data_IF_397425023737
#
_entry.id   IF_397425023737
#
_cell.length_a   1.000
_cell.length_b   1.000
_cell.length_c   1.000
_cell.angle_alpha   90.00
_cell.angle_beta   90.00
_cell.angle_gamma   90.00
#
_symmetry.space_group_name_H-M   'P 1'
#
loop_
_entity.id
_entity.type
_entity.pdbx_description
1 polymer ?
#
# COMPACT_ATOMS: atom_id res chain seq x y z
N UNK A 1 -11.70 56.01 -20.80
CA UNK A 1 -11.90 54.76 -20.35
C UNK A 1 -10.66 54.33 -20.59
N UNK A 2 -10.01 53.46 -19.50
CA UNK A 2 -8.89 52.39 -19.69
C UNK A 2 -9.36 51.05 -18.65
N UNK A 3 -8.25 50.62 -18.39
CA UNK A 3 -8.43 49.52 -17.19
C UNK A 3 -8.78 49.44 -15.68
N UNK A 4 -7.80 50.83 -15.73
CA UNK A 4 -8.04 51.32 -14.37
C UNK A 4 -9.97 51.67 -13.80
N UNK A 5 -9.99 51.37 -12.19
CA UNK A 5 -11.40 51.99 -12.07
C UNK A 5 -11.38 53.03 -11.44
N UNK A 6 -12.07 53.50 -11.65
CA UNK A 6 -12.52 55.22 -11.23
C UNK A 6 -13.50 55.64 -10.31
N UNK A 7 -13.81 56.64 -9.58
CA UNK A 7 -15.08 56.65 -8.69
C UNK A 7 -14.05 56.00 -7.28
N UNK A 8 -12.78 56.55 -7.50
CA UNK A 8 -12.02 56.14 -5.95
C UNK A 8 -11.40 55.06 -5.90
N UNK A 9 -11.62 54.00 -6.62
CA UNK A 9 -11.00 52.33 -6.57
C UNK A 9 -9.66 52.50 -6.49
N UNK A 10 -9.28 52.72 -7.43
CA UNK A 10 -8.10 52.84 -8.62
C UNK A 10 -7.32 54.51 -8.52
N UNK A 11 -8.59 55.77 -9.04
CA UNK A 11 -7.89 56.70 -9.23
C UNK A 11 -9.66 58.09 -8.77
N UNK A 12 -9.24 59.18 -8.81
CA UNK A 12 -10.60 59.82 -8.87
C UNK A 12 -10.33 61.13 -9.73
N UNK A 13 -11.15 60.38 -11.48
CA UNK A 13 -11.51 61.76 -12.14
C UNK A 13 -12.75 61.48 -12.40
N UNK A 14 -13.51 62.02 -12.63
CA UNK A 14 -14.98 62.06 -13.75
C UNK A 14 -14.99 63.15 -14.61
N UNK A 15 -15.65 62.91 -15.83
CA UNK A 15 -16.00 63.10 -17.19
C UNK A 15 -16.59 65.37 -17.07
N UNK A 16 -15.56 65.45 -17.37
CA UNK A 16 -16.07 67.10 -17.34
C UNK A 16 -15.97 68.42 -18.20
N UNK A 17 -15.46 69.61 -18.17
CA UNK A 17 -15.27 70.39 -18.85
C UNK A 17 -13.99 71.29 -18.57
N UNK A 18 -12.89 71.17 -19.58
CA UNK A 18 -11.93 71.98 -18.90
C UNK A 18 -11.94 73.06 -19.83
N UNK A 19 -11.87 74.34 -18.92
CA UNK A 19 -11.71 75.69 -19.53
C UNK A 19 -10.54 76.38 -19.23
N UNK A 20 -10.18 76.40 -20.50
CA UNK A 20 -8.84 77.72 -20.69
C UNK A 20 -9.09 78.73 -20.74
N UNK A 21 -8.92 79.82 -19.76
CA UNK A 21 -9.27 81.03 -20.01
C UNK A 21 -8.58 82.26 -20.86
N UNK A 22 -9.27 82.91 -21.24
CA UNK A 22 -8.45 84.19 -22.31
C UNK A 22 -7.35 84.67 -22.05
N UNK A 23 -6.60 84.32 -23.05
CA UNK A 23 -4.95 84.68 -22.63
C UNK A 23 -3.79 83.78 -21.90
N UNK A 24 -4.50 82.90 -21.41
CA UNK A 24 -3.70 81.49 -21.44
C UNK A 24 -3.51 80.50 -22.50
N UNK A 25 -2.66 79.80 -22.57
CA UNK A 25 -2.30 78.75 -23.82
C UNK A 25 -2.58 77.46 -23.49
N UNK A 26 -2.43 77.29 -21.91
CA UNK A 26 -2.78 75.58 -21.45
C UNK A 26 -3.56 75.93 -19.83
N UNK A 27 -3.96 74.59 -19.98
CA UNK A 27 -4.98 74.43 -18.95
C UNK A 27 -4.40 72.80 -18.47
N UNK A 28 -4.58 71.81 -16.95
CA UNK A 28 -4.66 71.22 -16.42
C UNK A 28 -6.07 70.42 -16.21
N UNK A 29 -5.48 68.86 -16.54
CA UNK A 29 -6.66 67.85 -16.15
C UNK A 29 -6.30 67.50 -15.12
N UNK A 30 -6.61 66.94 -13.75
CA UNK A 30 -5.92 66.41 -12.81
C UNK A 30 -6.31 64.99 -12.66
N UNK A 31 -5.73 63.59 -12.48
CA UNK A 31 -6.33 62.16 -12.23
C UNK A 31 -5.47 62.62 -10.52
N UNK A 32 -6.96 62.44 -9.71
CA UNK A 32 -6.25 62.30 -8.25
C UNK A 32 -6.58 61.15 -7.31
N UNK A 33 -6.19 61.28 -6.60
CA UNK A 33 -6.18 60.04 -5.73
C UNK A 33 -5.93 58.90 -5.88
N UNK A 34 -4.85 58.87 -6.48
CA UNK A 34 -4.44 57.17 -7.35
C UNK A 34 -4.03 56.46 -6.31
N UNK A 35 -4.57 55.19 -5.65
CA UNK A 35 -4.97 54.40 -4.80
C UNK A 35 -3.45 53.59 -5.05
N UNK A 36 -2.93 53.44 -4.08
CA UNK A 36 -1.77 52.40 -3.70
C UNK A 36 -2.23 51.23 -2.45
N UNK A 37 -2.18 49.90 -2.94
CA UNK A 37 -2.41 48.87 -2.01
C UNK A 37 -1.44 48.32 -1.39
N UNK A 38 -1.76 46.79 -1.57
CA UNK A 38 -0.72 45.88 -1.26
C UNK A 38 -1.01 44.62 -2.34
N UNK A 39 -1.61 44.85 -3.04
CA UNK A 39 -1.79 43.59 -3.97
C UNK A 39 -0.84 44.02 -5.38
N UNK A 40 -0.54 42.48 -5.47
CA UNK A 40 0.18 42.51 -7.03
C UNK A 40 -1.11 42.24 -8.03
N UNK A 41 -0.69 43.59 -9.12
CA UNK A 41 -2.04 44.13 -9.95
C UNK A 41 -0.87 44.33 -11.17
N UNK A 42 -1.94 43.84 -12.29
CA UNK A 42 -1.60 44.02 -13.87
C UNK A 42 -1.75 45.73 -13.40
N UNK A 43 -0.51 46.43 -14.17
CA UNK A 43 -0.03 47.54 -15.05
C UNK A 43 -1.68 47.96 -15.34
N UNK A 44 -2.52 49.07 -14.58
CA UNK A 44 -3.31 49.87 -15.35
C UNK A 44 -3.79 51.11 -16.05
N UNK A 45 -4.47 51.29 -16.95
CA UNK A 45 -4.69 52.75 -17.75
C UNK A 45 -5.61 53.77 -17.72
N UNK A 46 -5.55 54.78 -17.51
CA UNK A 46 -6.88 55.79 -17.63
C UNK A 46 -6.60 56.39 -19.09
N UNK A 47 -7.16 56.74 -19.65
CA UNK A 47 -7.71 57.30 -20.51
C UNK A 47 -8.41 58.31 -21.06
N UNK A 48 -7.55 59.74 -21.29
CA UNK A 48 -8.21 60.94 -20.95
C UNK A 48 -8.29 61.34 -22.40
N UNK A 49 -9.95 61.18 -23.57
CA UNK A 49 -9.91 61.92 -24.54
C UNK A 49 -10.69 63.10 -24.32
N UNK A 50 -10.13 64.30 -25.34
CA UNK A 50 -10.74 65.38 -25.39
C UNK A 50 -12.14 65.15 -26.87
N UNK A 51 -12.95 66.32 -26.11
CA UNK A 51 -13.78 66.45 -27.53
C UNK A 51 -14.64 67.45 -27.18
N UNK A 52 -15.37 68.32 -28.80
CA UNK A 52 -16.13 68.88 -28.95
C UNK A 52 -15.70 70.41 -27.91
N UNK A 53 -14.82 70.64 -28.49
CA UNK A 53 -14.21 71.84 -28.19
C UNK A 53 -14.74 73.73 -28.86
N UNK A 54 -14.82 74.34 -27.91
CA UNK A 54 -15.29 75.68 -28.20
C UNK A 54 -14.49 76.55 -28.82
N UNK A 55 -14.83 77.30 -29.70
CA UNK A 55 -14.02 78.22 -29.94
C UNK A 55 -11.67 77.41 -30.16
N UNK A 56 -12.29 76.64 -30.43
CA UNK A 56 -10.91 75.70 -31.07
C UNK A 56 -11.21 74.64 -32.12
N UNK A 57 -9.90 74.33 -32.71
CA UNK A 57 -10.38 72.96 -33.48
C UNK A 57 -9.52 71.57 -32.61
N UNK A 58 -10.13 70.47 -32.49
CA UNK A 58 -9.50 69.66 -31.94
C UNK A 58 -8.41 69.38 -32.96
N UNK A 59 -7.15 68.89 -32.02
CA UNK A 59 -5.84 68.67 -32.94
C UNK A 59 -6.05 67.09 -32.95
N UNK A 60 -5.06 66.27 -33.49
CA UNK A 60 -4.67 65.05 -33.63
C UNK A 60 -4.14 64.43 -32.17
N UNK A 61 -4.06 64.87 -31.42
CA UNK A 61 -3.48 64.13 -30.45
C UNK A 61 -4.43 64.70 -29.38
N UNK A 62 -5.37 64.03 -29.47
CA UNK A 62 -7.01 64.53 -28.66
C UNK A 62 -7.12 63.27 -27.30
N UNK A 63 -6.46 62.15 -27.37
CA UNK A 63 -6.25 61.06 -26.21
C UNK A 63 -4.94 61.18 -25.47
N UNK A 64 -4.48 61.07 -24.55
CA UNK A 64 -4.18 60.68 -23.16
C UNK A 64 -3.90 59.64 -22.20
N UNK A 65 -3.35 58.75 -22.41
CA UNK A 65 -3.47 57.47 -21.80
C UNK A 65 -2.28 57.62 -20.36
N UNK A 66 -2.37 57.61 -18.96
CA UNK A 66 -1.54 57.29 -18.25
C UNK A 66 -1.71 56.08 -17.74
N UNK A 67 -1.02 55.64 -17.44
CA UNK A 67 -0.12 54.08 -16.89
C UNK A 67 -0.41 53.97 -15.08
N UNK A 68 -0.74 53.39 -14.34
CA UNK A 68 -0.57 53.38 -13.23
C UNK A 68 0.09 52.32 -13.32
N UNK A 69 1.22 52.18 -12.25
CA UNK A 69 2.12 51.16 -12.66
C UNK A 69 1.85 50.39 -11.35
N UNK A 70 1.83 49.33 -11.35
CA UNK A 70 1.83 48.24 -9.86
C UNK A 70 3.54 48.33 -9.17
N UNK A 71 3.01 48.83 -7.91
CA UNK A 71 4.94 48.39 -7.35
C UNK A 71 4.96 47.09 -5.94
N UNK A 72 3.96 46.40 -5.66
CA UNK A 72 3.86 45.81 -4.97
C UNK A 72 4.95 44.05 -5.81
N UNK A 73 4.89 43.49 -4.54
CA UNK A 73 5.48 42.06 -5.10
C UNK A 73 4.81 41.04 -5.17
N UNK A 74 4.71 40.11 -6.22
CA UNK A 74 4.04 38.99 -6.44
C UNK A 74 4.18 37.73 -5.07
N UNK A 75 3.06 37.48 -4.56
CA UNK A 75 3.03 37.09 -3.16
C UNK A 75 3.90 35.28 -3.71
N UNK A 76 4.53 35.10 -2.89
CA UNK A 76 5.29 33.52 -2.41
C UNK A 76 3.68 32.51 -2.43
N UNK A 77 4.23 30.95 -3.04
CA UNK A 77 3.19 30.09 -3.30
C UNK A 77 4.21 28.72 -2.47
N UNK A 78 3.35 28.20 -1.76
CA UNK A 78 3.82 27.50 -0.63
C UNK A 78 2.56 26.39 -0.13
N UNK A 79 2.78 24.80 0.25
CA UNK A 79 2.00 24.40 1.12
C UNK A 79 1.71 25.45 2.59
N UNK A 80 1.02 24.77 2.88
CA UNK A 80 0.63 25.08 4.24
C UNK A 80 1.67 23.86 5.39
N UNK A 81 1.58 22.97 4.39
CA UNK A 81 3.05 22.37 6.07
C UNK A 81 3.58 20.92 4.52
N UNK A 82 4.35 20.69 4.69
CA UNK A 82 5.36 19.64 4.18
C UNK A 82 4.85 18.02 3.90
N UNK A 83 3.90 18.02 5.17
CA UNK A 83 3.71 16.20 5.70
C UNK A 83 2.22 16.21 5.86
N UNK A 84 1.46 15.12 5.77
CA UNK A 84 0.59 14.79 6.75
C UNK A 84 0.22 13.30 6.62
N UNK A 85 -0.52 12.84 7.59
CA UNK A 85 -1.02 11.24 7.30
C UNK A 85 -2.59 11.19 7.40
N UNK A 86 -3.13 9.92 7.22
CA UNK A 86 -4.32 9.48 8.16
C UNK A 86 -4.33 8.25 7.47
N UNK A 87 -5.52 7.73 8.15
CA UNK A 87 -5.76 6.01 7.92
C UNK A 87 -6.62 6.00 6.89
N UNK A 88 -6.22 4.83 5.78
CA UNK A 88 -6.99 4.34 4.20
C UNK A 88 -8.90 4.67 4.47
N UNK A 89 -8.95 4.59 5.96
CA UNK A 89 -10.62 4.39 6.21
C UNK A 89 -11.08 5.95 6.27
N UNK A 90 -10.43 7.02 5.82
CA UNK A 90 -10.26 8.41 5.36
C UNK A 90 -10.95 8.63 3.69
N UNK A 91 -11.56 9.03 3.70
CA UNK A 91 -12.62 8.87 1.96
C UNK A 91 -11.63 10.05 1.26
N UNK A 92 -11.12 10.80 1.59
CA UNK A 92 -10.09 12.10 1.20
C UNK A 92 -9.19 12.93 1.95
N UNK A 93 -8.43 13.82 1.42
CA UNK A 93 -7.58 14.67 2.20
C UNK A 93 -7.34 16.12 1.51
N UNK A 94 -7.40 16.71 1.70
CA UNK A 94 -7.23 18.43 1.26
C UNK A 94 -5.58 18.80 1.68
N UNK A 95 -5.09 19.06 0.77
CA UNK A 95 -3.87 19.59 1.43
C UNK A 95 -3.61 21.07 0.47
N UNK A 96 -3.36 22.09 1.85
CA UNK A 96 -3.52 23.51 1.56
C UNK A 96 -2.68 23.93 0.85
N UNK A 97 -2.89 25.01 0.18
CA UNK A 97 -1.86 25.36 -0.68
C UNK A 97 -1.54 27.33 -0.36
N UNK A 98 -0.74 27.70 0.78
CA UNK A 98 -0.93 29.67 1.01
C UNK A 98 -0.42 30.68 0.15
N UNK A 99 -0.68 31.16 0.03
CA UNK A 99 -0.13 32.53 -0.42
C UNK A 99 0.15 33.33 0.57
N UNK A 100 1.40 34.12 0.38
CA UNK A 100 2.37 34.99 1.64
C UNK A 100 1.13 35.97 1.79
N UNK A 101 0.44 36.91 0.53
CA UNK A 101 -0.35 37.70 0.65
C UNK A 101 -1.59 37.54 -0.50
N UNK A 102 -2.32 38.08 -0.75
CA UNK A 102 -3.63 38.13 -1.54
C UNK A 102 -2.69 38.70 -2.77
N UNK A 103 -3.34 38.40 -4.08
CA UNK A 103 -2.94 38.92 -5.51
C UNK A 103 -4.46 39.61 -5.58
N UNK A 104 -4.14 40.97 -6.65
CA UNK A 104 -5.51 41.03 -7.22
C UNK A 104 -5.80 40.50 -8.69
N UNK A 105 -4.38 39.58 -8.37
CA UNK A 105 -4.95 38.79 -10.00
C UNK A 105 -5.13 36.97 -9.71
N UNK A 106 -5.46 36.07 -10.59
CA UNK A 106 -5.70 34.76 -10.25
C UNK A 106 -4.12 34.29 -10.26
N UNK A 107 -4.05 33.48 -9.80
CA UNK A 107 -2.83 32.74 -8.82
C UNK A 107 -3.21 31.58 -9.55
N UNK A 108 -2.25 30.93 -10.54
CA UNK A 108 -1.98 29.54 -10.66
C UNK A 108 -0.65 28.61 -10.79
N UNK A 109 -1.16 27.83 -10.01
CA UNK A 109 0.51 26.83 -10.02
C UNK A 109 -0.19 24.83 -10.26
N UNK A 110 0.59 24.77 -10.74
CA UNK A 110 0.47 23.51 -11.59
C UNK A 110 0.99 22.49 -10.81
N UNK A 111 0.93 21.42 -10.22
CA UNK A 111 0.79 20.21 -9.42
C UNK A 111 0.98 18.78 -10.13
N UNK A 112 2.34 17.73 -9.79
CA UNK A 112 2.51 16.79 -10.14
C UNK A 112 2.51 15.83 -8.99
N UNK A 113 2.01 14.51 -9.41
CA UNK A 113 1.74 13.73 -8.39
C UNK A 113 2.49 12.42 -8.35
N UNK A 114 2.94 12.16 -7.37
CA UNK A 114 4.16 11.16 -7.43
C UNK A 114 3.89 9.72 -6.02
N UNK A 115 4.72 8.96 -5.62
CA UNK A 115 4.74 8.55 -4.56
C UNK A 115 4.54 6.75 -4.72
N UNK A 116 4.44 6.31 -3.22
CA UNK A 116 4.09 4.70 -3.39
C UNK A 116 3.04 3.57 -3.67
N UNK A 117 1.96 4.66 -3.62
CA UNK A 117 0.35 4.63 -3.46
C UNK A 117 0.34 4.50 -4.96
N UNK A 118 -0.67 4.10 -5.25
CA UNK A 118 -1.00 3.26 -6.76
C UNK A 118 -2.32 4.46 -7.07
N UNK A 119 -2.47 5.14 -8.32
CA UNK A 119 -2.90 6.44 -8.24
C UNK A 119 -3.99 5.51 -9.29
N UNK A 120 -5.07 6.70 -9.75
CA UNK A 120 -6.18 6.51 -10.34
C UNK A 120 -7.61 5.09 -9.88
N UNK A 121 -7.32 5.55 -9.21
CA UNK A 121 -8.77 4.45 -8.35
C UNK A 121 -8.73 3.27 -7.38
N UNK A 122 -7.03 2.96 -7.65
CA UNK A 122 -6.26 2.17 -6.77
C UNK A 122 -6.57 2.58 -5.50
N UNK A 123 -5.73 2.77 -5.25
CA UNK A 123 -5.33 3.67 -3.54
C UNK A 123 -5.86 5.02 -3.30
N UNK A 124 -5.96 5.54 -3.99
CA UNK A 124 -6.58 6.84 -4.14
C UNK A 124 -6.67 7.51 -5.68
N UNK A 125 -7.36 8.92 -6.10
CA UNK A 125 -7.59 9.09 -6.81
C UNK A 125 -7.08 11.03 -6.71
N UNK A 126 -6.05 11.29 -7.73
CA UNK A 126 -5.72 12.45 -8.01
C UNK A 126 -4.81 11.94 -9.04
N UNK A 127 -4.76 13.07 -10.38
CA UNK A 127 -3.84 13.60 -11.96
C UNK A 127 -3.18 14.28 -11.31
N UNK A 128 -1.74 14.36 -12.14
CA UNK A 128 -1.58 16.40 -11.95
C UNK A 128 -2.73 16.80 -12.71
N UNK A 129 -2.46 17.85 -12.58
CA UNK A 129 -2.89 19.49 -12.60
C UNK A 129 -2.42 20.94 -12.28
N UNK A 130 -3.37 21.69 -12.36
CA UNK A 130 -3.36 23.21 -11.95
C UNK A 130 -4.28 23.80 -10.98
N UNK A 131 -4.13 24.27 -9.76
CA UNK A 131 -4.67 24.66 -8.95
C UNK A 131 -4.55 26.28 -9.11
N UNK A 132 -6.05 26.71 -9.35
CA UNK A 132 -6.53 28.02 -9.47
C UNK A 132 -6.68 28.83 -7.62
N UNK A 133 -5.97 29.60 -7.51
CA UNK A 133 -6.15 30.12 -6.19
C UNK A 133 -6.49 31.60 -6.83
N UNK A 134 -8.20 32.25 -6.48
CA UNK A 134 -8.86 33.36 -7.17
C UNK A 134 -8.08 34.47 -6.24
N UNK A 135 -7.97 35.53 -7.20
CA UNK A 135 -8.22 37.12 -6.86
C UNK A 135 -8.30 37.35 -5.75
N UNK A 136 -7.27 38.03 -4.58
CA UNK A 136 -8.13 38.68 -3.04
C UNK A 136 -8.07 37.14 -2.41
N UNK A 137 -7.97 36.02 -2.55
CA UNK A 137 -7.89 35.01 -2.10
C UNK A 137 -6.38 34.35 -1.29
N UNK A 138 -5.61 34.04 -0.13
CA UNK A 138 -4.67 33.28 0.13
C UNK A 138 -4.69 32.03 0.48
N UNK A 139 -5.51 31.18 -0.09
CA UNK A 139 -5.23 29.98 -0.08
C UNK A 139 -6.20 29.17 -1.23
N UNK A 140 -5.94 28.21 -1.54
CA UNK A 140 -6.38 27.32 -2.17
C UNK A 140 -5.99 25.53 -1.48
N UNK A 141 -6.60 24.73 -2.13
CA UNK A 141 -6.58 23.44 -1.78
C UNK A 141 -6.42 22.12 -3.41
N UNK A 142 -5.35 21.23 -3.01
CA UNK A 142 -5.90 20.19 -4.10
C UNK A 142 -6.30 19.12 -3.14
N UNK A 143 -6.72 17.95 -3.67
CA UNK A 143 -8.00 17.36 -2.69
C UNK A 143 -7.03 16.01 -3.21
N UNK A 144 -6.59 14.77 -2.77
CA UNK A 144 -6.46 13.55 -2.45
C UNK A 144 -8.31 13.13 -2.61
N UNK A 145 -8.64 12.47 -3.44
CA UNK A 145 -9.96 11.85 -2.92
C UNK A 145 -10.09 10.36 -3.16
N UNK A 146 -11.29 9.81 -3.06
CA UNK A 146 -11.56 8.17 -3.44
C UNK A 146 -10.45 7.63 -2.58
N UNK A 147 -9.92 7.97 -1.15
CA UNK A 147 -8.85 7.36 -0.42
C UNK A 147 -9.49 5.75 -0.17
N UNK A 148 -9.14 4.35 -0.52
CA UNK A 148 -9.64 3.12 -0.55
C UNK A 148 -9.07 2.62 1.02
N UNK A 149 -10.08 2.46 1.01
CA UNK A 149 -10.29 1.28 2.54
C UNK A 149 -10.34 0.19 2.30
N UNK A 150 -9.72 -0.69 2.44
CA UNK A 150 -10.20 -2.62 2.12
C UNK A 150 -9.47 -3.13 2.95
N UNK A 151 -9.47 -4.73 2.97
CA UNK A 151 -8.96 -5.54 4.22
C UNK A 151 -7.83 -6.22 4.31
N UNK A 152 -6.84 -5.37 3.02
CA UNK A 152 -5.58 -6.36 3.18
C UNK A 152 -4.40 -5.79 4.04
N UNK A 153 -3.70 -6.41 4.53
CA UNK A 153 -3.04 -5.88 5.62
C UNK A 153 -1.69 -5.46 4.57
N UNK A 154 -1.24 -4.17 4.42
CA UNK A 154 -0.47 -3.70 3.58
C UNK A 154 0.37 -2.80 4.31
N UNK A 155 1.70 -2.48 3.53
CA UNK A 155 3.03 -1.16 3.82
C UNK A 155 1.89 -0.13 3.93
N UNK A 156 2.35 0.70 4.99
CA UNK A 156 1.84 2.31 4.58
C UNK A 156 2.46 2.65 3.81
N UNK A 157 1.44 3.62 2.62
CA UNK A 157 2.45 3.87 1.55
C UNK A 157 2.26 5.89 1.25
N UNK A 158 2.64 6.48 0.35
CA UNK A 158 2.88 8.04 0.40
C UNK A 158 1.92 8.19 -1.31
N UNK A 159 1.72 9.59 -1.16
CA UNK A 159 1.34 10.38 -2.02
C UNK A 159 1.87 11.59 -2.41
N UNK A 160 3.08 12.27 -3.03
CA UNK A 160 4.09 12.94 -2.95
C UNK A 160 3.33 13.89 -3.79
N UNK A 161 3.00 15.30 -3.76
CA UNK A 161 2.75 16.29 -4.18
C UNK A 161 3.38 17.75 -4.59
N UNK A 162 3.62 17.93 -5.44
CA UNK A 162 5.41 18.67 -5.91
C UNK A 162 4.30 20.14 -6.59
N UNK A 163 4.65 21.33 -6.51
CA UNK A 163 4.25 22.16 -7.29
C UNK A 163 5.48 22.68 -7.97
N UNK A 164 4.93 23.57 -8.86
CA UNK A 164 5.30 24.37 -10.24
C UNK A 164 5.01 25.22 -10.87
N UNK A 165 6.00 25.59 -11.48
CA UNK A 165 5.45 26.44 -12.63
C UNK A 165 4.44 28.09 -12.22
N UNK A 166 4.33 28.39 -10.71
CA UNK A 166 3.29 29.26 -10.75
C UNK A 166 3.08 30.64 -11.54
N UNK A 167 1.71 31.14 -11.97
CA UNK A 167 1.63 32.50 -12.79
C UNK A 167 1.09 33.34 -11.72
N UNK A 168 1.78 34.29 -11.71
CA UNK A 168 1.05 35.79 -11.12
C UNK A 168 1.68 35.66 -9.24
N UNK A 169 2.66 34.28 -9.09
CA UNK A 169 3.58 34.37 -7.72
C UNK A 169 4.53 34.00 -7.99
N UNK A 170 5.32 33.32 -7.07
CA UNK A 170 6.79 33.15 -7.82
C UNK A 170 6.93 31.96 -5.91
N UNK A 171 7.84 30.87 -6.45
CA UNK A 171 7.45 29.65 -6.02
C UNK A 171 8.67 29.47 -4.27
N UNK A 172 7.97 29.14 -3.40
CA UNK A 172 8.68 29.19 -2.34
C UNK A 172 9.54 27.89 -2.40
N UNK A 173 9.74 27.52 -0.73
CA UNK A 173 10.47 26.33 -0.45
C UNK A 173 9.57 25.47 -0.17
N UNK A 174 8.63 25.13 0.09
CA UNK A 174 7.60 24.52 0.75
C UNK A 174 6.63 23.70 -0.13
N UNK A 175 7.10 23.30 -1.47
CA UNK A 175 6.96 23.28 -2.43
C UNK A 175 6.51 21.57 -2.88
N UNK A 176 6.65 20.79 -1.80
CA UNK A 176 6.50 19.68 -1.83
C UNK A 176 5.55 19.20 -0.50
N UNK A 177 4.43 18.75 -0.65
CA UNK A 177 3.96 17.76 0.66
C UNK A 177 3.77 16.31 0.21
N UNK A 178 4.12 15.77 1.12
CA UNK A 178 4.24 14.19 1.44
C UNK A 178 2.83 13.74 2.64
N UNK A 179 1.93 12.70 1.71
CA UNK A 179 0.75 12.08 2.06
C UNK A 179 1.07 10.78 2.67
N UNK A 180 0.67 10.23 3.46
CA UNK A 180 0.74 9.03 4.19
C UNK A 180 -0.35 8.30 4.39
N UNK A 181 -0.56 7.18 3.41
CA UNK A 181 -1.96 6.41 3.76
C UNK A 181 -1.23 5.37 4.68
N UNK A 182 -1.58 5.46 6.38
CA UNK A 182 -2.03 4.64 6.97
C UNK A 182 -2.57 3.30 6.75
N UNK A 183 -2.06 2.00 6.66
CA UNK A 183 -2.75 0.88 6.41
C UNK A 183 -3.72 0.79 8.23
N UNK A 184 -4.77 0.25 7.98
CA UNK A 184 -5.61 -0.29 9.36
C UNK A 184 -5.94 -1.10 9.58
N UNK A 185 -5.18 -2.60 8.66
CA UNK A 185 -5.47 -3.44 8.78
C UNK A 185 -5.23 -4.28 9.58
N UNK A 186 -5.01 -5.70 10.26
CA UNK A 186 -4.68 -6.39 11.28
C UNK A 186 -3.76 -7.53 10.02
N UNK A 187 -2.70 -7.79 10.54
CA UNK A 187 -1.41 -8.86 9.61
C UNK A 187 -2.70 -10.39 9.64
N UNK A 188 -2.58 -11.30 8.96
CA UNK A 188 -3.59 -12.56 8.70
C UNK A 188 -3.15 -13.41 9.91
N UNK A 189 -3.75 -14.18 10.85
CA UNK A 189 -3.70 -15.28 11.43
C UNK A 189 -2.88 -16.49 10.45
N UNK A 190 -1.75 -17.42 10.85
CA UNK A 190 -1.47 -17.92 10.05
C UNK A 190 -1.76 -19.70 11.27
N UNK A 191 -2.22 -20.55 10.60
CA UNK A 191 -2.77 -21.68 11.24
C UNK A 191 -2.74 -23.00 9.76
N UNK A 192 -2.70 -24.08 10.54
CA UNK A 192 -3.34 -25.38 10.07
C UNK A 192 -4.76 -25.51 9.64
N UNK A 193 -5.24 -25.84 8.74
CA UNK A 193 -6.93 -25.86 8.27
C UNK A 193 -7.15 -27.03 9.33
N UNK A 194 -6.68 -28.10 9.87
CA UNK A 194 -6.72 -29.20 10.54
C UNK A 194 -5.56 -29.31 10.92
N UNK A 195 -6.03 -29.93 12.89
CA UNK A 195 -4.61 -29.88 13.60
C UNK A 195 -4.25 -31.82 13.55
N UNK A 196 -5.07 -31.91 12.71
CA UNK A 196 -4.33 -34.16 13.04
C UNK A 196 -5.03 -34.68 11.52
N UNK A 197 -4.77 -35.36 10.90
CA UNK A 197 -5.23 -36.15 9.93
C UNK A 197 -4.27 -37.54 10.06
N UNK A 198 -4.81 -38.71 8.73
CA UNK A 198 -4.28 -39.89 8.96
C UNK A 198 -4.46 -40.72 7.30
N UNK A 199 -3.69 -41.73 6.82
CA UNK A 199 -3.65 -42.14 5.53
C UNK A 199 -2.93 -43.52 5.67
N UNK A 200 -3.38 -44.77 5.11
CA UNK A 200 -2.33 -45.86 5.16
C UNK A 200 -0.92 -45.63 4.82
N UNK A 201 0.14 -46.15 4.89
CA UNK A 201 1.16 -46.49 4.16
C UNK A 201 1.38 -45.64 2.72
N UNK A 202 0.06 -47.23 2.29
CA UNK A 202 0.03 -47.25 0.70
C UNK A 202 -0.18 -45.79 -0.19
N UNK A 203 -0.47 -44.40 0.67
CA UNK A 203 -0.84 -43.48 0.42
C UNK A 203 0.63 -42.68 -0.24
N UNK A 204 1.17 -42.45 -1.59
CA UNK A 204 2.28 -42.25 -1.83
C UNK A 204 2.75 -40.64 -1.11
N UNK A 205 1.88 -39.67 -0.60
CA UNK A 205 2.21 -38.65 -0.17
C UNK A 205 0.62 -37.96 0.72
N UNK A 206 1.16 -36.57 1.39
CA UNK A 206 -0.15 -36.36 2.32
C UNK A 206 -0.18 -34.72 2.35
N UNK A 207 -0.53 -34.04 1.38
CA UNK A 207 -0.63 -32.63 1.17
C UNK A 207 -1.29 -32.05 2.83
N UNK A 208 -0.43 -31.05 3.67
CA UNK A 208 -0.93 -30.50 4.63
C UNK A 208 -1.34 -29.04 3.89
N UNK A 209 -2.51 -28.30 4.61
CA UNK A 209 -2.91 -27.06 3.96
C UNK A 209 -2.87 -25.93 5.42
N UNK A 210 -1.90 -25.20 4.98
CA UNK A 210 -2.03 -24.00 6.39
C UNK A 210 -2.50 -22.88 5.47
N UNK A 211 -3.44 -22.17 6.19
CA UNK A 211 -4.52 -21.28 6.00
C UNK A 211 -4.12 -19.49 6.28
N UNK A 212 -4.31 -18.88 5.78
CA UNK A 212 -4.22 -17.07 6.60
C UNK A 212 -6.10 -17.17 6.41
N UNK A 213 -6.21 -16.15 7.86
CA UNK A 213 -7.23 -15.61 8.31
C UNK A 213 -7.97 -14.60 7.89
N UNK A 214 -6.43 -13.86 6.70
CA UNK A 214 -7.39 -13.01 5.35
C UNK A 214 -6.01 -12.89 4.25
N UNK A 215 -6.24 -12.37 3.47
CA UNK A 215 -5.06 -12.40 2.50
C UNK A 215 -4.27 -11.25 2.97
N UNK A 216 -2.91 -10.76 2.43
CA UNK A 216 -2.19 -10.08 2.61
C UNK A 216 -1.39 -9.21 1.48
N UNK A 217 -1.50 -8.37 1.38
CA UNK A 217 -0.13 -7.46 0.04
C UNK A 217 0.60 -8.06 -0.08
N UNK A 218 1.50 -8.46 0.85
CA UNK A 218 2.72 -9.13 1.74
C UNK A 218 3.20 -10.69 1.06
N UNK A 219 3.96 -11.43 0.75
CA UNK A 219 4.34 -12.56 0.96
C UNK A 219 4.47 -12.79 2.20
N UNK A 220 3.55 -13.71 2.63
CA UNK A 220 3.50 -14.22 4.28
C UNK A 220 4.40 -15.88 4.46
N UNK A 221 5.64 -15.71 5.24
CA UNK A 221 6.07 -16.73 5.76
C UNK A 221 6.14 -18.14 6.68
N UNK A 222 6.52 -18.78 7.14
CA UNK A 222 6.31 -19.36 7.80
C UNK A 222 7.16 -20.42 8.25
N UNK A 223 8.11 -20.43 9.06
CA UNK A 223 8.66 -21.53 9.30
C UNK A 223 8.12 -22.93 9.59
N UNK A 224 8.54 -24.01 9.61
CA UNK A 224 7.94 -24.95 10.06
C UNK A 224 9.60 -26.56 10.44
N UNK A 225 9.10 -27.00 11.63
CA UNK A 225 9.89 -28.29 12.23
C UNK A 225 9.19 -29.65 12.11
N UNK A 226 9.84 -30.83 11.86
CA UNK A 226 9.40 -31.73 11.47
C UNK A 226 9.64 -32.52 12.52
N UNK A 227 8.50 -33.21 13.19
CA UNK A 227 9.70 -34.43 14.51
C UNK A 227 7.92 -35.38 14.31
N UNK A 228 8.37 -36.48 15.39
CA UNK A 228 7.37 -37.51 15.51
C UNK A 228 7.73 -39.28 15.53
N UNK A 229 7.62 -40.09 15.13
CA UNK A 229 7.58 -41.71 15.20
C UNK A 229 8.14 -41.79 14.61
N UNK A 230 7.58 -41.30 13.09
CA UNK A 230 8.02 -42.28 11.64
C UNK A 230 9.52 -41.17 11.71
N UNK A 231 10.47 -42.32 10.94
CA UNK A 231 11.48 -41.55 10.69
C UNK A 231 12.00 -40.95 9.08
N UNK A 232 12.33 -39.74 8.90
CA UNK A 232 12.49 -38.89 7.65
C UNK A 232 13.72 -39.59 7.19
N UNK A 233 13.95 -39.24 5.68
CA UNK A 233 14.96 -39.01 5.22
C UNK A 233 14.71 -40.05 3.90
N UNK A 234 13.22 -40.27 4.22
CA UNK A 234 12.95 -41.42 3.10
C UNK A 234 13.53 -43.02 3.62
N UNK A 235 13.52 -42.85 4.83
CA UNK A 235 12.91 -44.62 5.44
C UNK A 235 11.23 -44.30 5.54
N UNK A 236 10.48 -43.67 6.44
CA UNK A 236 9.13 -43.81 6.24
C UNK A 236 8.34 -42.16 5.30
N UNK A 237 8.91 -41.59 5.73
CA UNK A 237 8.58 -40.31 4.56
C UNK A 237 10.16 -39.32 3.76
N UNK A 238 9.40 -38.58 3.58
CA UNK A 238 10.28 -37.64 3.14
C UNK A 238 9.72 -35.74 3.51
N UNK A 239 10.13 -35.17 4.30
CA UNK A 239 9.88 -33.75 4.79
C UNK A 239 10.91 -33.33 5.87
N UNK A 240 11.67 -31.96 5.09
CA UNK A 240 13.00 -31.59 6.14
C UNK A 240 12.28 -30.32 6.54
N UNK A 241 12.82 -30.08 8.19
CA UNK A 241 12.56 -28.53 8.02
C UNK A 241 12.62 -27.46 7.13
N UNK A 242 11.48 -26.69 7.48
CA UNK A 242 11.94 -25.96 5.73
C UNK A 242 10.75 -24.58 6.51
N UNK A 243 10.54 -23.23 5.63
CA UNK A 243 9.80 -22.49 5.40
C UNK A 243 9.00 -22.33 3.90
N UNK A 244 7.86 -22.32 4.58
CA UNK A 244 6.65 -21.99 3.36
C UNK A 244 6.30 -20.30 3.14
N UNK A 245 6.06 -20.20 1.93
CA UNK A 245 5.63 -19.18 1.24
C UNK A 245 4.16 -19.10 1.06
N UNK A 246 3.50 -18.21 1.63
CA UNK A 246 1.76 -17.80 0.65
C UNK A 246 1.94 -16.73 0.19
N UNK A 247 2.05 -16.62 -1.22
CA UNK A 247 1.88 -15.43 -1.79
C UNK A 247 1.10 -14.42 -1.61
N UNK A 248 1.52 -13.16 -1.90
CA UNK A 248 0.69 -11.91 -2.06
C UNK A 248 -0.84 -12.09 -2.43
N UNK A 249 -1.79 -11.92 -1.86
CA UNK A 249 -3.42 -12.11 -2.34
C UNK A 249 -3.59 -13.56 -1.95
N UNK A 250 -2.77 -14.63 -1.73
CA UNK A 250 -3.38 -15.75 -1.17
C UNK A 250 -3.56 -16.03 0.05
N UNK A 251 -4.88 -17.01 0.68
CA UNK A 251 -4.94 -17.47 1.63
C UNK A 251 -4.66 -18.63 2.24
N UNK A 252 -3.98 -18.85 1.61
CA UNK A 252 -3.36 -20.43 1.60
C UNK A 252 -2.30 -21.29 0.93
N UNK A 253 -1.51 -22.02 1.54
CA UNK A 253 -0.35 -22.79 1.39
C UNK A 253 -0.68 -23.76 1.58
N UNK A 254 0.46 -24.97 1.18
CA UNK A 254 0.59 -26.23 1.13
C UNK A 254 2.19 -26.98 1.87
N UNK A 255 2.42 -27.70 2.64
CA UNK A 255 3.33 -28.57 3.03
C UNK A 255 3.42 -29.75 3.01
N UNK A 256 4.02 -31.07 2.16
CA UNK A 256 3.65 -31.66 1.59
C UNK A 256 4.62 -32.86 2.34
N UNK A 257 3.83 -33.82 3.09
CA UNK A 257 4.81 -34.80 3.20
C UNK A 257 5.11 -36.18 1.78
N UNK A 258 6.25 -36.20 1.05
CA UNK A 258 6.04 -37.01 -0.15
C UNK A 258 6.89 -37.97 0.58
N UNK A 259 6.66 -39.23 -0.78
CA UNK A 259 7.58 -39.86 -0.30
C UNK A 259 7.24 -41.07 0.74
N UNK A 260 5.72 -41.20 1.56
CA UNK A 260 5.21 -42.20 2.30
C UNK A 260 5.83 -43.82 1.53
N UNK A 261 6.30 -44.28 2.21
CA UNK A 261 7.19 -45.62 1.84
C UNK A 261 6.28 -46.99 2.19
N UNK A 262 5.52 -47.40 1.58
CA UNK A 262 4.82 -48.67 1.59
C UNK A 262 5.60 -49.67 1.46
N UNK A 263 5.78 -50.82 2.74
CA UNK A 263 6.96 -52.00 2.34
C UNK A 263 6.00 -53.16 3.00
N UNK A 264 6.16 -54.09 3.59
CA UNK A 264 5.42 -55.50 3.94
C UNK A 264 6.02 -55.85 5.42
N UNK A 265 6.26 -54.86 6.53
CA UNK A 265 6.71 -55.00 8.02
C UNK A 265 4.91 -55.01 8.56
N UNK A 266 4.87 -55.78 8.91
CA UNK A 266 3.67 -55.55 10.25
C UNK A 266 4.39 -54.36 11.35
N UNK A 267 4.02 -53.14 11.20
CA UNK A 267 4.73 -52.18 12.15
C UNK A 267 3.72 -51.53 13.02
N UNK A 268 3.93 -50.52 14.16
CA UNK A 268 3.13 -49.94 14.99
C UNK A 268 2.91 -48.41 14.15
N UNK A 269 1.34 -47.93 14.07
CA UNK A 269 1.31 -46.94 13.74
C UNK A 269 2.45 -45.68 13.88
N UNK A 270 2.85 -44.46 12.61
CA UNK A 270 3.42 -43.65 13.10
C UNK A 270 3.28 -42.06 12.71
N UNK A 271 4.11 -41.35 13.58
CA UNK A 271 3.47 -39.67 13.15
C UNK A 271 4.84 -39.14 12.75
N UNK A 272 4.28 -37.80 11.82
CA UNK A 272 4.86 -37.12 11.28
C UNK A 272 4.01 -35.93 11.84
N UNK A 273 4.89 -34.92 12.92
CA UNK A 273 4.42 -34.06 13.39
C UNK A 273 5.36 -32.44 12.78
N UNK A 274 4.04 -31.73 12.64
CA UNK A 274 4.79 -30.65 11.92
C UNK A 274 4.30 -29.57 12.83
N UNK A 275 5.04 -28.45 12.91
CA UNK A 275 5.07 -27.44 13.81
C UNK A 275 5.05 -26.20 13.22
N UNK A 276 4.10 -25.52 12.99
CA UNK A 276 5.18 -23.88 12.64
C UNK A 276 5.41 -23.00 13.71
N UNK A 277 5.97 -21.75 12.75
CA UNK A 277 6.84 -20.47 14.35
C UNK A 277 7.34 -19.55 12.92
N UNK A 278 8.10 -18.35 13.72
CA UNK A 278 8.54 -17.50 13.09
C UNK A 278 7.50 -16.86 11.96
N UNK A 279 6.50 -16.63 11.99
CA UNK A 279 5.85 -15.79 10.98
C UNK A 279 6.34 -14.63 10.52
N UNK A 280 6.16 -14.04 9.12
CA UNK A 280 6.69 -12.80 8.84
C UNK A 280 5.03 -12.70 8.05
N UNK A 281 5.26 -11.35 8.31
CA UNK A 281 3.47 -10.74 7.57
C UNK A 281 2.79 -11.54 8.48
N UNK A 282 2.69 -12.05 9.59
CA UNK A 282 1.34 -12.78 9.59
C UNK A 282 1.53 -13.26 11.32
N UNK A 283 0.38 -13.38 12.05
CA UNK A 283 0.57 -14.00 13.69
C UNK A 283 0.13 -15.43 13.51
N UNK A 284 1.16 -15.76 14.18
CA UNK A 284 0.62 -17.69 14.77
C UNK A 284 -0.67 -17.48 15.30
N UNK A 285 -1.32 -18.45 14.70
CA UNK A 285 -2.66 -19.02 15.74
C UNK A 285 -2.32 -20.15 16.60
N UNK A 286 -3.25 -20.28 17.17
CA UNK A 286 -3.67 -21.47 17.95
C UNK A 286 -3.30 -23.01 17.46
N UNK A 287 -3.68 -23.20 16.14
CA UNK A 287 -3.65 -24.20 15.33
C UNK A 287 -2.23 -24.66 14.62
N UNK A 288 -1.24 -24.75 15.58
CA UNK A 288 0.19 -24.38 15.28
C UNK A 288 0.66 -25.91 15.00
N UNK A 289 0.29 -26.80 15.33
CA UNK A 289 0.65 -27.97 15.54
C UNK A 289 -0.24 -29.00 14.16
N UNK A 290 0.69 -29.70 13.43
CA UNK A 290 -0.15 -30.77 12.86
C UNK A 290 0.34 -32.25 12.91
N UNK A 291 -0.85 -33.09 13.62
CA UNK A 291 -0.24 -34.42 13.12
C UNK A 291 -0.54 -35.64 12.49
N UNK A 292 -0.23 -36.18 11.57
CA UNK A 292 -0.05 -36.98 10.78
C UNK A 292 0.11 -38.18 11.18
N UNK A 293 -0.61 -39.14 10.86
CA UNK A 293 -0.41 -40.53 11.31
C UNK A 293 -0.38 -41.16 10.09
N UNK A 294 0.58 -42.24 9.73
CA UNK A 294 0.84 -43.22 8.59
C UNK A 294 0.20 -44.79 9.98
N UNK A 295 -0.59 -45.28 8.86
CA UNK A 295 -1.35 -46.43 9.52
C UNK A 295 -0.56 -47.48 8.38
N UNK A 296 -0.48 -48.83 9.84
CA UNK A 296 0.03 -49.88 9.40
C UNK A 296 -1.13 -50.29 8.35
N UNK A 297 -0.85 -51.01 7.46
CA UNK A 297 -1.63 -51.45 6.15
C UNK A 297 -1.36 -53.40 6.31
N UNK A 298 0.08 -53.69 6.82
CA UNK A 298 0.04 -54.93 6.76
C UNK A 298 -0.47 -55.88 7.93
N UNK A 299 -0.34 -57.47 7.55
CA UNK A 299 -0.63 -58.13 8.11
C UNK A 299 0.67 -58.69 9.40
N UNK A 300 -0.17 -59.17 10.47
CA UNK A 300 0.96 -59.68 11.26
C UNK A 300 1.36 -61.31 10.77
N UNK A 301 2.60 -61.77 10.98
CA UNK A 301 3.05 -62.87 10.44
C UNK A 301 2.56 -63.80 10.93
N UNK A 302 2.56 -65.36 10.43
CA UNK A 302 2.13 -66.27 11.18
C UNK A 302 3.37 -67.23 11.99
N UNK A 303 3.06 -67.33 12.94
CA UNK A 303 4.04 -68.34 13.48
C UNK A 303 4.25 -69.92 13.38
N UNK A 304 4.89 -70.27 13.19
CA UNK A 304 4.62 -72.43 12.95
C UNK A 304 6.44 -72.89 13.05
N UNK A 305 6.47 -74.11 13.66
CA UNK A 305 7.00 -75.07 13.01
C UNK A 305 7.77 -74.97 12.06
N UNK A 306 9.25 -74.88 11.58
CA UNK A 306 9.99 -75.59 9.89
C UNK A 306 9.15 -76.50 9.78
N UNK A 307 9.31 -77.66 10.89
CA UNK A 307 8.65 -79.11 10.65
C UNK A 307 7.71 -79.57 11.87
N UNK A 308 6.66 -80.28 11.37
CA UNK A 308 6.45 -80.67 12.51
C UNK A 308 6.26 -81.82 13.15
N UNK A 309 7.74 -82.83 12.83
CA UNK A 309 8.24 -83.43 13.53
C UNK A 309 9.48 -83.60 13.02
N UNK A 310 10.31 -84.77 13.86
CA UNK A 310 11.89 -84.99 13.63
C UNK A 310 12.03 -85.76 14.63
N UNK A 311 13.09 -86.73 13.80
CA UNK A 311 14.23 -88.01 14.74
C UNK A 311 15.36 -87.85 15.26
N UNK A 312 15.96 -88.11 15.69
CA UNK A 312 17.14 -88.48 16.29
C UNK A 312 17.84 -89.63 16.77
N UNK A 313 19.03 -90.11 17.05
CA UNK A 313 19.17 -91.16 18.17
C UNK A 313 19.58 -90.65 19.09
N UNK A 314 19.59 -91.73 19.93
CA UNK A 314 19.91 -91.03 21.47
C UNK A 314 20.95 -90.66 21.61
N UNK A 315 21.81 -90.84 21.00
CA UNK A 315 23.49 -90.48 20.93
C UNK A 315 23.68 -88.81 20.47
N UNK A 316 22.46 -88.04 20.07
CA UNK A 316 22.54 -86.95 19.83
C UNK A 316 21.90 -85.84 21.53
N UNK A 317 23.38 -85.14 21.36
CA UNK A 317 22.94 -84.82 23.05
C UNK A 317 22.33 -83.54 22.66
N UNK A 318 21.94 -82.76 21.87
CA UNK A 318 20.58 -81.50 21.84
C UNK A 318 20.44 -81.67 20.29
N UNK A 319 18.95 -81.01 19.82
CA UNK A 319 17.97 -80.84 19.22
C UNK A 319 17.50 -79.70 19.26
N UNK A 320 18.15 -78.69 18.48
CA UNK A 320 17.22 -77.36 17.79
C UNK A 320 15.92 -77.66 16.99
N UNK A 321 14.66 -77.00 17.77
CA UNK A 321 13.61 -77.10 16.92
C UNK A 321 13.58 -75.97 16.80
N UNK A 322 13.60 -74.99 14.82
CA UNK A 322 13.05 -74.07 14.29
C UNK A 322 11.82 -73.47 14.21
N UNK A 323 11.21 -72.47 14.84
CA UNK A 323 10.60 -71.79 14.83
C UNK A 323 10.14 -70.69 13.43
N UNK A 324 9.84 -70.49 12.34
CA UNK A 324 9.65 -69.40 11.60
C UNK A 324 8.58 -68.62 11.74
N UNK A 325 9.10 -67.61 11.18
CA UNK A 325 7.78 -66.44 10.53
C UNK A 325 7.19 -66.26 9.08
N UNK A 326 6.00 -66.59 9.05
CA UNK A 326 5.87 -66.15 7.55
C UNK A 326 6.30 -65.00 6.71
N UNK A 327 6.48 -63.73 7.48
CA UNK A 327 7.53 -62.68 6.58
C UNK A 327 7.98 -62.06 8.11
N UNK A 328 8.81 -60.89 7.78
CA UNK A 328 9.06 -60.46 9.02
C UNK A 328 8.01 -59.58 9.56
N UNK A 329 8.82 -58.74 11.01
CA UNK A 329 7.95 -58.35 11.82
C UNK A 329 8.64 -56.79 11.75
N UNK A 330 7.74 -55.81 12.14
CA UNK A 330 8.27 -54.38 12.99
C UNK A 330 8.52 -54.65 14.29
N UNK A 331 7.81 -55.63 14.62
CA UNK A 331 7.60 -56.16 16.02
C UNK A 331 8.58 -57.13 16.69
N UNK A 332 8.87 -57.00 18.16
CA UNK A 332 9.27 -58.28 18.53
C UNK A 332 8.11 -59.40 18.65
N UNK A 333 8.16 -60.49 17.71
CA UNK A 333 7.31 -61.53 17.90
C UNK A 333 7.82 -62.30 19.40
N UNK A 334 6.67 -63.04 19.91
CA UNK A 334 7.18 -63.91 20.96
C UNK A 334 6.11 -64.40 21.05
N UNK A 335 6.24 -66.18 21.08
CA UNK A 335 5.38 -67.36 20.89
C UNK A 335 5.86 -68.07 22.14
N UNK A 336 4.56 -68.70 23.31
CA UNK A 336 4.87 -69.50 24.51
C UNK A 336 4.65 -71.34 24.16
N UNK A 337 5.57 -72.21 24.81
CA UNK A 337 5.36 -73.07 24.09
C UNK A 337 5.50 -74.20 25.05
N UNK A 338 4.87 -75.64 25.55
CA UNK A 338 4.66 -76.41 26.54
C UNK A 338 4.93 -77.77 25.94
N UNK A 339 5.54 -78.32 27.02
CA UNK A 339 6.30 -79.44 26.72
C UNK A 339 5.08 -80.41 27.55
N UNK A 340 4.82 -81.14 26.84
CA UNK A 340 4.08 -82.29 27.31
C UNK A 340 4.17 -83.90 27.28
#
# INVERSE_FOLDING_TARGET
TGTATGSGTDYTLANGTLTINAGNTSGTITIASIVNDSLDEANETVIVTLSNPSNATLGSDDAHTYTINDNDNAPVVDFAATSSNGAESVSSKALTVDLSAASGQDVTVDYAVTGTATGSGTDYTLANGTLTISAGSTSGAITIASIVDDSLDEANETVIVTLSSPSNATLGSDDTHTYTINDNDDAPVVDFNTTSSNQAESSSSKALTVDLSAASSNNVTVDYAVTGTATGSGTDYTLANGTLTITAGATSGTITIGSIVDDSLDEPNETVIVTLSNPSNATLGSDKVHTYTINDNDSAPVVDFETTSSSGAESVSTKALTVDLSAASGHDVTVTYVVT
#
